data_IF_610351731522
#
_entry.id   IF_610351731522
#
_cell.length_a   1.000
_cell.length_b   1.000
_cell.length_c   1.000
_cell.angle_alpha   90.00
_cell.angle_beta   90.00
_cell.angle_gamma   90.00
#
_symmetry.space_group_name_H-M   'P 1'
#
loop_
_entity.id
_entity.type
_entity.pdbx_description
1 polymer ?
#
# COMPACT_ATOMS: atom_id res chain seq x y z
N UNK A 1 18.65 46.09 16.85
CA UNK A 1 17.76 45.21 17.53
C UNK A 1 16.37 44.26 16.53
N UNK A 2 16.08 45.06 15.75
CA UNK A 2 14.78 44.87 14.93
C UNK A 2 15.62 43.31 13.83
N UNK A 3 16.97 43.87 13.29
CA UNK A 3 17.40 42.97 12.22
C UNK A 3 17.83 41.22 13.22
N UNK A 4 18.24 41.45 13.93
CA UNK A 4 18.31 40.58 14.81
C UNK A 4 17.28 39.38 14.64
N UNK A 5 16.15 39.92 14.81
CA UNK A 5 14.99 39.05 15.28
C UNK A 5 14.27 38.74 14.13
N UNK A 6 14.84 39.20 12.61
CA UNK A 6 14.50 39.07 11.45
C UNK A 6 15.39 37.68 11.20
N UNK A 7 16.45 37.71 11.46
CA UNK A 7 17.37 36.87 11.03
C UNK A 7 17.53 35.64 11.80
N UNK A 8 17.28 35.58 12.58
CA UNK A 8 16.35 34.34 13.48
C UNK A 8 15.18 33.46 12.78
N UNK A 9 14.35 34.25 12.21
CA UNK A 9 13.22 34.26 11.95
C UNK A 9 13.65 33.28 10.62
N UNK A 10 14.46 33.93 9.53
CA UNK A 10 14.86 33.26 8.41
C UNK A 10 15.35 32.19 8.37
N UNK A 11 16.27 31.69 9.94
CA UNK A 11 16.72 30.30 10.20
C UNK A 11 16.02 29.49 10.07
N UNK A 12 14.56 29.55 11.03
CA UNK A 12 13.97 28.83 11.23
C UNK A 12 12.84 28.27 10.51
N UNK A 13 12.48 29.19 9.38
CA UNK A 13 11.78 28.76 8.55
C UNK A 13 12.54 27.78 7.40
N UNK A 14 14.28 27.89 7.63
CA UNK A 14 15.11 27.21 6.20
C UNK A 14 14.86 25.67 6.97
N UNK A 15 14.70 25.83 8.26
CA UNK A 15 14.21 23.74 9.22
C UNK A 15 13.37 23.42 9.01
N UNK A 16 12.14 24.56 8.68
CA UNK A 16 10.83 23.79 8.99
C UNK A 16 10.77 23.16 7.04
N UNK A 17 11.12 24.11 6.35
CA UNK A 17 11.09 23.62 4.68
C UNK A 17 12.07 22.12 4.92
N UNK A 18 13.34 22.08 5.59
CA UNK A 18 13.76 20.59 4.91
C UNK A 18 12.60 19.81 5.74
N UNK A 19 12.62 19.72 6.30
CA UNK A 19 11.33 18.83 7.06
C UNK A 19 9.89 18.53 6.52
N UNK A 20 9.29 19.53 5.99
CA UNK A 20 8.43 19.25 5.14
C UNK A 20 8.69 18.59 3.89
N UNK A 21 9.74 18.73 3.14
CA UNK A 21 10.40 17.85 2.05
C UNK A 21 10.56 16.42 1.77
N UNK A 22 11.14 15.98 3.58
CA UNK A 22 10.81 14.89 4.03
C UNK A 22 9.37 14.11 4.44
N UNK A 23 9.03 14.93 5.01
CA UNK A 23 7.38 14.13 5.52
C UNK A 23 6.71 13.93 3.84
N UNK A 24 6.63 15.09 2.68
CA UNK A 24 6.19 14.45 1.56
C UNK A 24 6.35 13.74 1.42
N UNK A 25 7.78 12.96 0.96
CA UNK A 25 8.46 12.09 0.40
C UNK A 25 7.93 10.76 0.86
N UNK A 26 7.31 10.37 2.15
CA UNK A 26 6.49 9.27 2.70
C UNK A 26 5.33 9.28 2.79
N UNK A 27 4.61 10.26 2.53
CA UNK A 27 3.43 10.54 2.11
C UNK A 27 2.29 9.98 1.25
N UNK A 28 2.89 9.52 -0.15
CA UNK A 28 2.57 8.37 -0.78
C UNK A 28 1.88 7.11 -0.62
N UNK A 29 2.23 6.51 0.42
CA UNK A 29 1.74 5.39 1.19
C UNK A 29 0.78 5.38 1.79
N UNK A 30 -0.53 5.06 1.58
CA UNK A 30 -1.65 4.74 2.50
C UNK A 30 -1.67 3.61 3.12
N UNK A 31 -1.84 2.92 4.34
CA UNK A 31 -1.85 1.79 4.80
C UNK A 31 -3.06 1.86 5.64
N UNK A 32 -3.41 0.66 5.37
CA UNK A 32 -5.02 -0.42 6.29
C UNK A 32 -4.84 -1.25 6.35
N UNK A 33 -5.65 -1.65 7.63
CA UNK A 33 -5.36 -3.00 8.51
C UNK A 33 -6.49 -3.81 8.20
N UNK A 34 -6.62 -4.87 7.71
CA UNK A 34 -7.80 -5.53 7.06
C UNK A 34 -8.40 -6.13 8.58
N UNK A 35 -9.75 -6.16 8.37
CA UNK A 35 -10.43 -7.14 9.71
C UNK A 35 -11.48 -7.74 9.43
N UNK A 36 -11.45 -9.37 9.10
CA UNK A 36 -12.54 -10.17 8.95
C UNK A 36 -13.75 -10.12 10.32
N UNK A 37 -14.94 -9.86 9.79
CA UNK A 37 -15.98 -9.76 10.33
C UNK A 37 -16.15 -11.04 11.05
N UNK A 38 -16.57 -11.06 12.24
CA UNK A 38 -16.70 -12.18 13.13
C UNK A 38 -17.72 -13.07 12.26
N UNK A 39 -17.03 -14.36 12.69
CA UNK A 39 -17.78 -15.53 12.11
C UNK A 39 -17.70 -15.77 10.28
N UNK A 40 -17.04 -14.56 9.71
CA UNK A 40 -16.36 -14.62 8.00
C UNK A 40 -15.06 -15.03 8.37
N UNK A 41 -14.08 -15.53 6.72
CA UNK A 41 -12.99 -15.42 6.78
C UNK A 41 -12.57 -15.11 5.27
N UNK A 42 -13.42 -13.79 4.63
CA UNK A 42 -12.86 -12.86 4.05
C UNK A 42 -13.66 -11.66 3.43
N UNK A 43 -12.95 -10.89 2.65
CA UNK A 43 -13.87 -9.61 2.64
C UNK A 43 -13.30 -8.92 1.27
N UNK A 44 -14.03 -8.07 0.86
CA UNK A 44 -13.72 -7.01 -0.49
C UNK A 44 -13.64 -5.61 0.44
N UNK A 45 -12.50 -5.18 -0.51
CA UNK A 45 -12.20 -4.07 -0.56
C UNK A 45 -12.34 -3.07 -1.41
N UNK A 46 -13.40 -2.06 -1.80
CA UNK A 46 -13.64 -1.45 -3.10
C UNK A 46 -12.48 0.48 -2.78
N UNK A 47 -11.76 0.42 -3.74
CA UNK A 47 -11.08 1.53 -3.71
C UNK A 47 -10.41 2.55 -4.86
N UNK A 48 -9.38 3.21 -4.72
CA UNK A 48 -8.62 3.64 -6.40
C UNK A 48 -7.22 3.85 -5.39
N UNK A 49 -6.16 4.09 -6.80
CA UNK A 49 -5.01 4.30 -6.54
C UNK A 49 -4.58 5.09 -7.52
N UNK A 50 -4.25 6.62 -7.21
CA UNK A 50 -3.91 7.62 -8.05
C UNK A 50 -2.57 7.69 -8.44
N UNK A 51 -1.94 7.84 -9.26
CA UNK A 51 -0.19 8.17 -10.00
C UNK A 51 0.41 6.83 -9.47
N UNK A 52 1.67 7.72 -8.11
CA UNK A 52 2.32 7.06 -7.69
C UNK A 52 2.19 6.78 -6.67
N UNK A 53 1.40 6.80 -6.09
CA UNK A 53 0.45 6.78 -4.67
C UNK A 53 0.10 5.35 -4.34
N UNK A 54 0.93 4.81 -2.99
CA UNK A 54 0.60 3.29 -2.87
C UNK A 54 -0.45 3.11 -1.74
N UNK A 55 -1.26 1.95 -1.78
CA UNK A 55 -1.83 1.64 -0.77
C UNK A 55 -1.95 0.72 -0.57
N UNK A 56 -0.96 0.27 0.78
CA UNK A 56 -1.06 -0.84 1.68
C UNK A 56 -2.13 -1.78 2.52
N UNK A 57 -2.55 -2.76 2.24
CA UNK A 57 -3.51 -3.46 3.15
C UNK A 57 -2.84 -4.61 4.03
N UNK A 58 -2.55 -4.26 5.82
CA UNK A 58 -2.24 -5.15 6.39
C UNK A 58 -2.94 -6.32 6.66
N UNK A 59 -3.31 -7.43 6.80
CA UNK A 59 -3.65 -8.63 7.67
C UNK A 59 -2.37 -9.40 8.40
N UNK A 60 -3.16 -10.14 9.14
CA UNK A 60 -2.60 -11.21 9.92
C UNK A 60 -3.33 -12.66 9.28
N UNK A 61 -2.01 -13.63 9.45
CA UNK A 61 -2.44 -14.29 9.27
C UNK A 61 -1.01 -15.89 9.83
N UNK A 62 -1.29 -17.32 9.25
CA UNK A 62 -0.56 -18.05 10.50
C UNK A 62 -0.03 -18.77 9.49
N UNK A 63 1.22 -19.54 9.46
CA UNK A 63 1.83 -20.37 8.41
C UNK A 63 0.02 -21.46 8.63
N UNK A 64 0.11 -22.39 7.34
CA UNK A 64 -0.11 -23.58 7.19
C UNK A 64 -1.61 -22.93 6.71
N UNK A 65 -2.28 -21.41 6.81
CA UNK A 65 -3.47 -21.28 6.43
C UNK A 65 -3.08 -20.89 5.05
N UNK A 66 -3.98 -20.82 4.07
CA UNK A 66 -4.43 -20.71 2.38
C UNK A 66 -4.47 -19.06 2.23
N UNK A 67 -4.02 -18.48 1.60
CA UNK A 67 -4.47 -17.18 1.44
C UNK A 67 -4.58 -16.61 0.39
N UNK A 68 -5.97 -16.00 -0.36
CA UNK A 68 -6.13 -16.02 -1.36
C UNK A 68 -6.73 -14.49 -1.39
N UNK A 69 -5.94 -13.59 -2.67
CA UNK A 69 -5.92 -12.45 -2.95
C UNK A 69 -6.58 -12.28 -4.93
N UNK A 70 -7.29 -11.49 -4.80
CA UNK A 70 -7.97 -11.84 -6.16
C UNK A 70 -8.24 -9.90 -6.24
N UNK A 71 -7.66 -9.28 -7.79
CA UNK A 71 -7.78 -8.38 -8.02
C UNK A 71 -8.94 -7.77 -9.33
N UNK A 72 -10.17 -7.32 -8.87
CA UNK A 72 -10.77 -7.41 -10.09
C UNK A 72 -10.53 -5.45 -10.41
N UNK A 73 -10.21 -4.71 -11.93
CA UNK A 73 -9.85 -3.23 -11.55
C UNK A 73 -10.21 -3.30 -13.07
N UNK A 74 -10.48 -1.50 -13.03
CA UNK A 74 -11.03 -0.90 -14.75
C UNK A 74 -9.63 -0.79 -15.15
N UNK A 75 -9.38 0.02 -16.32
CA UNK A 75 -8.41 0.56 -17.15
C UNK A 75 -8.20 2.11 -16.26
N UNK A 76 -7.09 2.48 -16.46
CA UNK A 76 -5.56 2.02 -16.55
C UNK A 76 -5.79 0.64 -15.12
N UNK A 77 -5.29 -0.47 -15.60
CA UNK A 77 -5.22 -1.81 -14.54
C UNK A 77 -3.73 -1.32 -13.32
N UNK A 78 -4.33 -1.18 -12.20
CA UNK A 78 -3.25 -1.22 -11.30
C UNK A 78 -2.69 -2.68 -10.82
N UNK A 79 -1.79 -3.17 -9.84
CA UNK A 79 -0.90 -4.29 -9.96
C UNK A 79 -0.89 -4.65 -7.99
N UNK A 80 -0.51 -5.72 -7.94
CA UNK A 80 -0.92 -5.90 -6.08
C UNK A 80 0.67 -6.65 -6.14
N UNK A 81 1.29 -6.71 -5.31
CA UNK A 81 2.40 -7.50 -4.36
C UNK A 81 1.90 -8.05 -3.23
N UNK A 82 2.38 -9.24 -2.87
CA UNK A 82 1.94 -9.47 -1.61
C UNK A 82 3.57 -9.90 -0.79
N UNK A 83 3.47 -9.58 0.39
CA UNK A 83 4.68 -9.06 0.91
C UNK A 83 4.65 -9.80 2.73
N UNK A 84 5.41 -10.46 2.59
CA UNK A 84 5.60 -11.69 3.92
C UNK A 84 6.10 -10.55 5.31
N UNK A 85 5.83 -11.49 6.28
CA UNK A 85 5.89 -10.52 7.73
C UNK A 85 7.51 -10.31 7.65
N UNK A 86 7.97 -10.96 7.16
CA UNK A 86 9.94 -10.92 7.32
C UNK A 86 10.34 -10.30 5.74
N UNK A 87 9.76 -9.32 5.52
CA UNK A 87 9.54 -8.64 4.26
C UNK A 87 10.22 -8.98 2.98
N UNK A 88 9.74 -10.10 2.39
CA UNK A 88 9.73 -10.86 1.42
C UNK A 88 8.57 -10.87 0.32
N UNK A 89 8.70 -10.27 -0.79
CA UNK A 89 7.63 -9.89 -1.52
C UNK A 89 7.14 -11.62 -2.39
N UNK A 90 6.59 -12.24 -2.01
CA UNK A 90 6.14 -13.45 -2.77
C UNK A 90 5.26 -13.33 -3.93
N UNK A 91 4.57 -12.83 -3.95
CA UNK A 91 3.84 -12.21 -5.54
C UNK A 91 3.87 -11.10 -5.72
N UNK A 92 4.16 -11.14 -6.87
CA UNK A 92 4.18 -9.54 -8.03
C UNK A 92 3.06 -9.64 -8.92
N UNK A 93 2.47 -8.65 -9.05
CA UNK A 93 1.42 -8.71 -9.48
C UNK A 93 1.44 -8.39 -11.20
N UNK A 94 2.34 -7.49 -11.32
CA UNK A 94 2.81 -6.93 -12.48
C UNK A 94 3.52 -8.29 -13.49
N UNK A 95 3.72 -8.87 -13.26
CA UNK A 95 4.51 -10.24 -13.81
C UNK A 95 3.26 -11.85 -13.53
N UNK A 96 2.60 -11.92 -12.43
CA UNK A 96 1.76 -12.49 -12.66
C UNK A 96 0.28 -12.90 -12.47
N UNK A 97 -0.07 -11.35 -12.69
CA UNK A 97 -1.34 -11.17 -12.73
C UNK A 97 -2.20 -10.83 -11.65
N UNK A 98 -3.36 -10.92 -11.87
CA UNK A 98 -4.39 -10.52 -10.50
C UNK A 98 -5.04 -11.53 -9.15
N UNK A 99 -4.18 -13.08 -9.38
CA UNK A 99 -4.38 -13.71 -8.62
C UNK A 99 -3.75 -14.26 -7.93
N UNK A 100 -3.35 -14.06 -6.40
CA UNK A 100 -2.81 -15.03 -5.55
C UNK A 100 -3.35 -15.94 -4.99
N UNK A 101 -2.84 -16.77 -4.69
CA UNK A 101 -3.38 -18.57 -3.85
C UNK A 101 -2.31 -18.58 -3.70
N UNK A 102 -2.01 -18.97 -2.22
CA UNK A 102 -0.88 -19.81 -1.35
C UNK A 102 -0.45 -19.81 0.17
N UNK A 103 -0.42 -21.29 0.01
CA UNK A 103 -0.30 -21.96 1.11
C UNK A 103 0.66 -21.10 2.15
N UNK A 104 0.78 -20.33 3.34
CA UNK A 104 1.54 -19.45 4.24
C UNK A 104 2.94 -20.49 4.62
N UNK A 105 3.89 -20.16 4.30
CA UNK A 105 4.91 -20.43 5.47
C UNK A 105 5.16 -20.03 6.56
N UNK A 106 4.91 -18.72 6.72
CA UNK A 106 5.17 -18.32 8.12
C UNK A 106 3.94 -17.35 8.56
N UNK A 107 4.10 -17.39 9.71
CA UNK A 107 3.30 -16.33 10.63
C UNK A 107 3.05 -14.57 10.44
N UNK A 108 2.11 -13.95 10.87
CA UNK A 108 2.62 -12.66 10.95
C UNK A 108 1.69 -12.10 10.02
N UNK A 109 2.25 -10.50 10.62
CA UNK A 109 1.57 -9.41 9.35
C UNK A 109 1.60 -9.41 7.96
N UNK A 110 0.88 -9.65 6.90
CA UNK A 110 1.64 -9.77 5.78
C UNK A 110 0.61 -7.93 5.11
N UNK A 111 1.23 -7.72 3.95
CA UNK A 111 1.53 -6.81 3.31
C UNK A 111 0.75 -6.70 1.89
N UNK A 112 -0.51 -6.51 1.27
CA UNK A 112 -0.47 -6.51 0.14
C UNK A 112 -0.30 -5.08 -0.65
N UNK A 113 0.26 -5.07 -1.71
CA UNK A 113 0.61 -3.47 -2.05
C UNK A 113 0.08 -3.33 -3.05
N UNK A 114 -0.74 -2.33 -2.92
CA UNK A 114 -1.79 -1.74 -4.62
C UNK A 114 -0.86 -0.33 -4.91
N UNK A 115 -0.50 -0.72 -6.67
CA UNK A 115 0.45 0.14 -7.10
C UNK A 115 0.07 0.52 -8.72
N UNK A 116 0.28 1.22 -9.42
CA UNK A 116 0.08 1.34 -10.54
C UNK A 116 2.12 1.66 -11.34
N UNK A 117 2.11 1.46 -12.13
CA UNK A 117 3.12 1.57 -13.42
C UNK A 117 3.15 2.35 -14.38
N UNK A 118 4.58 2.69 -15.17
CA UNK A 118 4.48 3.08 -16.34
C UNK A 118 3.41 4.26 -16.26
N UNK A 119 2.69 4.50 -17.73
CA UNK A 119 2.26 5.75 -18.23
C UNK A 119 1.17 5.89 -17.09
N UNK A 120 0.33 5.36 -16.43
CA UNK A 120 -0.59 5.46 -15.45
C UNK A 120 -0.31 6.27 -14.53
N UNK A 121 0.74 5.46 -13.47
CA UNK A 121 1.33 6.00 -12.62
C UNK A 121 2.39 7.56 -13.07
N UNK A 122 3.01 7.95 -14.07
CA UNK A 122 3.99 8.86 -14.71
C UNK A 122 2.63 10.23 -14.90
N UNK A 123 1.70 9.60 -15.65
CA UNK A 123 0.61 11.05 -15.64
C UNK A 123 -0.40 10.95 -14.57
N UNK A 124 -0.13 10.28 -13.18
CA UNK A 124 -1.04 10.99 -12.53
C UNK A 124 -2.58 10.04 -12.70
N UNK A 125 -2.80 9.37 -13.63
CA UNK A 125 -4.15 8.47 -13.53
C UNK A 125 -4.55 8.01 -12.60
N UNK A 126 -6.26 7.93 -12.11
CA UNK A 126 -6.26 6.93 -11.23
C UNK A 126 -6.91 5.82 -11.52
N UNK A 127 -7.31 4.82 -10.92
CA UNK A 127 -7.52 3.12 -11.22
C UNK A 127 -8.37 2.97 -10.14
N UNK A 128 -9.69 2.42 -10.80
CA UNK A 128 -10.65 2.07 -9.70
C UNK A 128 -10.63 0.00 -9.78
N UNK A 129 -10.24 -0.41 -8.19
CA UNK A 129 -10.20 -1.55 -8.46
C UNK A 129 -10.84 -1.91 -6.86
N UNK A 130 -11.19 -3.66 -6.70
CA UNK A 130 -12.04 -4.23 -6.02
C UNK A 130 -10.88 -5.35 -5.32
N UNK A 131 -10.61 -5.24 -4.14
CA UNK A 131 -9.75 -6.77 -3.86
C UNK A 131 -9.94 -7.19 -2.77
N UNK A 132 -9.96 -8.89 -3.36
CA UNK A 132 -10.98 -9.66 -2.26
C UNK A 132 -9.78 -10.45 -1.49
N UNK A 133 -10.38 -10.67 -0.25
CA UNK A 133 -9.19 -11.10 0.61
C UNK A 133 -9.80 -12.87 1.29
N UNK A 134 -9.26 -13.58 1.36
CA UNK A 134 -9.95 -14.46 1.86
C UNK A 134 -8.72 -15.54 2.65
N UNK A 135 -8.89 -16.19 4.06
CA UNK A 135 -8.24 -16.72 4.61
C UNK A 135 -8.52 -18.34 4.88
N UNK A 136 -7.83 -19.27 4.65
CA UNK A 136 -8.91 -20.77 5.39
C UNK A 136 -7.63 -21.56 5.75
N UNK A 137 -8.28 -22.19 6.46
CA UNK A 137 -7.32 -23.26 6.85
C UNK A 137 -6.94 -24.58 6.20
#
# INVERSE_FOLDING_TARGET
MKKIILIVGGVICASYLLTSVLSMASDNINSNTIHFDKGSNGTIIKSTVTGDDVNDYTLEAKAGQMMHIGMNSQWPHPFFNVITPDNHAIFNGSMSGDIFEQRLGVSGKYTVRVYQMGGARDEGKTSAYALTFKITD
#
